data_IF_912017818458
#
_entry.id   IF_912017818458
#
_cell.length_a   1.000
_cell.length_b   1.000
_cell.length_c   1.000
_cell.angle_alpha   90.00
_cell.angle_beta   90.00
_cell.angle_gamma   90.00
#
_symmetry.space_group_name_H-M   'P 1'
#
loop_
_entity.id
_entity.type
_entity.pdbx_description
1 polymer ?
#
# COMPACT_ATOMS: atom_id res chain seq x y z
N UNK A 1 -24.96 -32.46 4.29
CA UNK A 1 -25.24 -30.90 4.14
C UNK A 1 -24.56 -30.13 5.28
N UNK A 2 -23.27 -29.38 5.31
CA UNK A 2 -22.51 -29.01 6.13
C UNK A 2 -22.37 -27.34 5.90
N UNK A 3 -23.50 -26.94 7.06
CA UNK A 3 -23.87 -25.50 7.48
C UNK A 3 -22.84 -24.51 8.03
N UNK A 4 -21.73 -24.26 7.41
CA UNK A 4 -20.98 -23.47 7.66
C UNK A 4 -21.71 -22.09 8.25
N UNK A 5 -21.62 -21.96 9.58
CA UNK A 5 -22.61 -21.02 10.13
C UNK A 5 -21.58 -19.51 9.77
N UNK A 6 -21.11 -19.32 8.96
CA UNK A 6 -20.56 -18.10 8.00
C UNK A 6 -20.70 -16.83 9.39
N UNK A 7 -19.72 -16.46 10.56
CA UNK A 7 -20.00 -15.63 11.60
C UNK A 7 -20.34 -14.22 11.03
N UNK A 8 -21.44 -13.66 11.69
CA UNK A 8 -22.08 -12.44 10.45
C UNK A 8 -21.54 -11.17 11.16
N UNK A 9 -20.75 -10.46 10.58
CA UNK A 9 -20.23 -9.06 11.12
C UNK A 9 -21.09 -8.46 12.39
N UNK A 10 -20.49 -7.94 13.13
CA UNK A 10 -21.31 -7.21 14.86
C UNK A 10 -20.54 -5.85 14.31
N UNK A 11 -21.28 -5.12 15.11
CA UNK A 11 -20.98 -3.04 14.83
C UNK A 11 -19.56 -3.45 15.12
N UNK A 12 -18.98 -2.25 14.09
CA UNK A 12 -17.22 -2.10 13.61
C UNK A 12 -17.00 -2.91 12.84
N UNK A 13 -17.41 -4.06 12.71
CA UNK A 13 -17.13 -4.75 11.45
C UNK A 13 -17.50 -5.18 10.01
N UNK A 14 -17.01 -5.71 8.80
CA UNK A 14 -17.41 -6.07 7.60
C UNK A 14 -17.10 -7.14 7.26
N UNK A 15 -17.85 -8.28 6.33
CA UNK A 15 -17.66 -9.34 5.70
C UNK A 15 -17.00 -8.58 4.22
N UNK A 16 -15.93 -9.37 3.66
CA UNK A 16 -14.79 -8.78 2.66
C UNK A 16 -14.67 -10.15 1.74
N UNK A 17 -14.28 -9.66 0.56
CA UNK A 17 -14.46 -10.91 -0.63
C UNK A 17 -12.90 -10.53 -1.46
N UNK A 18 -11.76 -11.15 -1.27
CA UNK A 18 -11.09 -10.94 -2.03
C UNK A 18 -10.78 -10.62 -3.74
N UNK A 19 -10.61 -9.27 -3.79
CA UNK A 19 -10.23 -9.52 -5.62
C UNK A 19 -8.79 -9.21 -5.86
N UNK A 20 -7.65 -8.86 -5.13
CA UNK A 20 -6.16 -8.95 -5.53
C UNK A 20 -5.58 -8.98 -4.40
N UNK A 21 -4.62 -9.59 -4.34
CA UNK A 21 -3.57 -10.13 -3.14
C UNK A 21 -2.42 -9.56 -4.15
N UNK A 22 -1.52 -8.73 -3.38
CA UNK A 22 -0.05 -8.22 -3.66
C UNK A 22 0.65 -7.94 -2.30
N UNK A 23 1.55 -6.64 -1.96
CA UNK A 23 1.22 -6.03 -0.72
C UNK A 23 0.72 -6.02 0.17
N UNK A 24 -0.22 -5.18 -0.15
CA UNK A 24 -1.88 -5.42 0.27
C UNK A 24 -2.56 -6.61 0.03
N UNK A 25 -3.88 -6.60 0.52
CA UNK A 25 -4.86 -7.33 -0.10
C UNK A 25 -6.19 -6.29 -0.35
N UNK A 26 -6.73 -6.22 -1.28
CA UNK A 26 -7.79 -5.94 -2.03
C UNK A 26 -8.58 -6.40 -1.74
N UNK A 27 -10.15 -5.73 -1.43
CA UNK A 27 -10.82 -7.13 -1.49
C UNK A 27 -12.45 -5.70 -1.55
N UNK A 28 -13.58 -6.48 -1.71
CA UNK A 28 -14.88 -5.77 -1.80
C UNK A 28 -15.66 -5.94 -0.49
N UNK A 29 -16.70 -4.87 0.04
CA UNK A 29 -17.16 -5.43 1.28
C UNK A 29 -18.59 -5.73 0.77
N UNK A 30 -18.81 -7.54 1.39
CA UNK A 30 -20.15 -8.18 0.95
C UNK A 30 -20.80 -7.86 1.82
N UNK A 31 -20.73 -7.75 3.11
CA UNK A 31 -21.55 -8.08 4.26
C UNK A 31 -20.95 -6.48 5.14
N UNK A 32 -21.96 -5.79 6.54
CA UNK A 32 -21.53 -4.99 6.99
C UNK A 32 -22.13 -5.02 8.44
N UNK A 33 -21.86 -4.69 9.61
CA UNK A 33 -22.55 -4.97 10.68
C UNK A 33 -22.91 -3.95 11.19
N UNK A 34 -23.85 -3.79 12.10
CA UNK A 34 -24.57 -2.36 12.45
C UNK A 34 -23.62 -1.45 13.03
N UNK A 35 -23.93 -0.35 12.16
CA UNK A 35 -22.89 0.89 12.13
C UNK A 35 -21.39 0.68 11.92
N UNK A 36 -21.24 -0.04 11.05
CA UNK A 36 -19.94 -0.13 9.72
C UNK A 36 -19.81 1.20 9.65
N UNK A 37 -18.82 2.34 10.56
CA UNK A 37 -18.32 3.54 10.37
C UNK A 37 -17.77 3.82 9.05
N UNK A 38 -19.09 4.90 8.18
CA UNK A 38 -18.85 4.91 6.84
C UNK A 38 -18.29 3.70 5.93
N UNK A 39 -18.63 2.52 5.95
CA UNK A 39 -18.36 1.61 4.91
C UNK A 39 -19.83 1.09 4.38
N UNK A 40 -20.39 0.79 3.32
CA UNK A 40 -21.11 -0.14 2.61
C UNK A 40 -21.05 -1.27 1.68
N UNK A 41 -22.38 -1.59 1.60
CA UNK A 41 -21.51 -3.16 0.57
C UNK A 41 -21.04 -2.77 -0.65
N UNK A 42 -20.05 -3.33 -1.16
CA UNK A 42 -19.79 -2.62 -2.29
C UNK A 42 -18.42 -1.93 -2.33
N UNK A 43 -18.07 -1.09 -1.00
CA UNK A 43 -17.32 -0.43 -0.87
C UNK A 43 -15.81 -1.59 -1.15
N UNK A 44 -15.09 -0.77 -1.79
CA UNK A 44 -13.85 -1.24 -2.37
C UNK A 44 -12.24 -0.96 -1.44
N UNK A 45 -12.03 -1.97 -0.95
CA UNK A 45 -11.00 -1.72 0.48
C UNK A 45 -10.13 -2.46 0.32
N UNK A 46 -8.80 -1.97 1.04
CA UNK A 46 -7.31 -2.15 1.20
C UNK A 46 -6.77 -2.66 2.79
N UNK A 47 -6.02 -3.86 2.72
CA UNK A 47 -5.90 -4.00 4.50
C UNK A 47 -4.74 -5.30 3.78
N UNK A 48 -4.33 -4.86 5.39
CA UNK A 48 -3.07 -6.44 5.94
C UNK A 48 -2.76 -7.61 5.26
N UNK A 49 -1.93 -8.29 4.66
CA UNK A 49 -1.77 -9.40 4.05
C UNK A 49 -1.95 -10.85 5.68
N UNK A 50 -1.38 -9.89 6.69
CA UNK A 50 -1.76 -10.38 8.56
C UNK A 50 -3.57 -10.95 8.41
N UNK A 51 -4.27 -9.73 8.20
CA UNK A 51 -5.86 -10.42 8.28
C UNK A 51 -6.57 -11.07 7.16
N UNK A 52 -5.54 -11.91 6.44
CA UNK A 52 -6.20 -12.58 5.22
C UNK A 52 -6.30 -13.57 5.71
N UNK A 53 -6.73 -14.50 6.78
CA UNK A 53 -7.47 -15.71 7.17
C UNK A 53 -8.46 -15.14 7.70
N UNK A 54 -9.17 -13.70 8.25
CA UNK A 54 -10.42 -13.34 8.77
C UNK A 54 -11.08 -13.03 7.42
N UNK A 55 -12.30 -13.30 6.88
CA UNK A 55 -13.57 -13.36 5.81
C UNK A 55 -14.04 -11.66 6.77
N UNK A 56 -13.52 -11.61 8.25
CA UNK A 56 -14.74 -10.65 9.03
C UNK A 56 -13.49 -9.68 9.48
N UNK A 57 -13.56 -8.48 9.20
CA UNK A 57 -12.48 -7.37 9.47
C UNK A 57 -12.66 -6.14 10.24
N UNK A 58 -12.39 -5.50 10.95
CA UNK A 58 -12.55 -4.32 11.67
C UNK A 58 -12.43 -3.08 10.68
N UNK A 59 -13.46 -2.10 10.89
CA UNK A 59 -13.30 -0.76 10.03
C UNK A 59 -12.26 0.12 10.36
N UNK A 60 -11.53 0.03 11.31
CA UNK A 60 -10.51 0.64 11.62
C UNK A 60 -9.21 0.16 11.07
N UNK A 61 -9.24 -1.08 10.27
CA UNK A 61 -8.32 -1.55 10.10
C UNK A 61 -8.13 -1.47 8.14
N UNK A 62 -9.34 -0.98 7.43
CA UNK A 62 -9.56 -0.92 6.36
C UNK A 62 -9.50 0.35 5.89
N UNK A 63 -8.58 0.25 4.72
CA UNK A 63 -8.35 1.91 3.84
C UNK A 63 -9.39 1.46 2.52
N UNK A 64 -9.95 2.77 2.51
CA UNK A 64 -10.89 2.63 1.04
C UNK A 64 -10.35 3.39 -0.06
N UNK A 65 -10.13 2.10 -0.99
CA UNK A 65 -9.90 2.07 -2.72
C UNK A 65 -10.70 3.33 -3.10
N UNK A 66 -10.37 4.47 -3.89
CA UNK A 66 -11.16 5.46 -4.67
C UNK A 66 -11.43 4.55 -5.90
N UNK A 67 -12.34 5.20 -7.10
CA UNK A 67 -13.29 4.88 -7.84
C UNK A 67 -11.66 4.46 -8.93
N UNK A 68 -11.29 5.52 -9.37
CA UNK A 68 -9.99 5.47 -10.35
C UNK A 68 -8.98 4.70 -10.01
N UNK A 69 -8.66 4.09 -8.91
CA UNK A 69 -6.95 3.33 -8.33
C UNK A 69 -8.33 1.51 -8.72
N UNK A 70 -6.99 0.68 -9.18
CA UNK A 70 -7.81 -0.52 -9.17
C UNK A 70 -7.01 -1.36 -8.36
N UNK A 71 -8.07 -2.52 -8.25
CA UNK A 71 -7.65 -3.14 -7.18
C UNK A 71 -6.13 -3.72 -6.81
N UNK A 72 -5.77 -4.40 -8.19
CA UNK A 72 -4.48 -4.85 -8.29
C UNK A 72 -3.43 -3.34 -8.08
N UNK A 73 -3.84 -2.10 -8.48
CA UNK A 73 -2.64 -1.33 -8.07
C UNK A 73 -2.47 -1.03 -6.42
N UNK A 74 -3.67 -0.74 -6.15
CA UNK A 74 -3.92 -0.81 -4.63
C UNK A 74 -3.24 -1.75 -3.71
N UNK A 75 -3.77 -3.17 -4.26
CA UNK A 75 -2.57 -4.45 -3.47
C UNK A 75 -1.94 -4.65 -3.76
N UNK A 76 -0.97 -3.69 -5.10
CA UNK A 76 0.63 -4.47 -5.74
C UNK A 76 1.08 -2.68 -4.80
N UNK A 77 1.15 -1.34 -5.07
CA UNK A 77 1.31 -0.15 -4.49
C UNK A 77 0.91 0.73 -3.11
N UNK A 78 0.30 0.35 -2.53
CA UNK A 78 -0.53 1.22 -1.34
C UNK A 78 0.80 1.11 -0.17
N UNK A 79 1.32 -0.06 0.39
CA UNK A 79 2.32 -0.38 1.19
C UNK A 79 4.07 0.45 0.27
N UNK A 80 3.89 -0.49 -0.18
CA UNK A 80 5.77 0.34 -0.65
C UNK A 80 5.27 2.12 -0.97
N UNK A 81 4.20 2.34 -1.38
CA UNK A 81 4.21 3.79 -1.43
C UNK A 81 3.88 4.87 0.07
N UNK A 82 3.40 4.04 0.78
CA UNK A 82 3.23 4.55 2.22
C UNK A 82 4.29 4.43 2.57
N UNK A 83 5.44 3.70 2.84
CA UNK A 83 6.73 3.59 3.11
C UNK A 83 7.82 4.48 2.23
N UNK A 84 7.35 4.70 1.04
CA UNK A 84 8.05 5.32 0.41
C UNK A 84 7.87 6.86 1.00
N UNK A 85 6.55 7.27 0.85
CA UNK A 85 5.91 8.56 1.13
C UNK A 85 6.78 8.83 3.06
N UNK A 86 6.55 7.99 3.68
CA UNK A 86 7.24 8.17 4.61
C UNK A 86 8.69 8.17 4.57
N UNK A 87 9.44 7.68 3.98
CA UNK A 87 10.77 8.06 4.09
C UNK A 87 11.46 9.29 3.34
N UNK A 88 10.50 9.63 2.16
CA UNK A 88 10.68 11.22 1.80
C UNK A 88 10.09 12.32 2.70
N UNK A 89 8.90 11.78 3.46
CA UNK A 89 8.20 12.96 3.63
C UNK A 89 8.68 13.32 5.14
N UNK A 90 8.91 12.07 6.36
CA UNK A 90 9.35 11.96 7.42
C UNK A 90 11.22 11.48 7.84
N UNK A 91 11.55 10.59 7.17
CA UNK A 91 12.51 10.23 7.85
C UNK A 91 13.79 10.88 7.03
N UNK A 92 13.56 11.23 5.53
CA UNK A 92 14.72 12.29 5.10
C UNK A 92 14.32 12.61 4.01
N UNK A 93 13.87 13.97 4.00
CA UNK A 93 13.47 14.91 3.14
C UNK A 93 14.31 15.21 2.44
N UNK A 94 13.85 15.49 0.77
CA UNK A 94 15.29 16.55 -0.03
C UNK A 94 14.33 17.28 -0.82
N UNK A 95 15.32 18.35 -1.60
CA UNK A 95 14.45 19.56 -1.77
C UNK A 95 14.48 19.60 -3.62
N UNK A 96 13.84 19.76 -4.23
CA UNK A 96 13.95 20.12 -5.96
C UNK A 96 14.75 20.08 -6.35
N UNK A 97 16.00 19.29 -7.48
CA UNK A 97 16.86 19.44 -7.74
C UNK A 97 18.10 18.32 -6.96
N UNK A 98 18.07 17.87 -6.07
CA UNK A 98 19.12 17.47 -5.30
C UNK A 98 18.82 15.83 -6.11
N UNK A 99 20.48 15.42 -6.00
CA UNK A 99 20.57 14.19 -6.55
C UNK A 99 20.54 13.04 -5.24
N UNK A 100 19.71 12.18 -5.44
CA UNK A 100 18.83 10.77 -4.67
C UNK A 100 19.36 9.93 -5.40
N UNK A 101 20.41 9.04 -4.37
CA UNK A 101 20.56 7.73 -4.46
C UNK A 101 19.67 6.46 -4.12
N UNK A 102 19.14 5.24 -4.27
CA UNK A 102 18.31 4.52 -4.03
C UNK A 102 18.93 3.03 -3.83
N UNK A 103 19.30 2.38 -2.38
CA UNK A 103 20.05 1.71 -2.20
C UNK A 103 19.28 0.63 -1.57
N UNK A 104 18.02 0.55 -2.39
CA UNK A 104 16.74 -0.54 -1.55
C UNK A 104 17.23 -2.30 -1.93
N UNK A 105 17.39 -3.42 -1.43
CA UNK A 105 17.05 -4.14 -2.13
C UNK A 105 15.96 -5.07 -2.57
N UNK A 106 14.80 -4.58 -1.98
CA UNK A 106 13.28 -4.80 -2.17
C UNK A 106 12.95 -3.98 -3.65
N UNK A 107 13.08 -4.75 -4.98
CA UNK A 107 13.20 -4.13 -5.92
C UNK A 107 11.65 -2.80 -6.57
N UNK A 108 10.38 -3.71 -5.80
CA UNK A 108 9.65 -3.03 -6.36
C UNK A 108 9.10 -1.83 -5.24
N UNK A 109 9.73 -1.57 -4.38
CA UNK A 109 10.17 -0.53 -3.32
C UNK A 109 11.09 0.31 -4.07
N UNK A 110 12.25 0.05 -3.68
CA UNK A 110 13.11 0.85 -5.07
C UNK A 110 12.31 1.59 -6.44
N UNK A 111 11.76 0.72 -7.29
CA UNK A 111 11.08 1.45 -8.20
C UNK A 111 10.22 2.61 -7.59
N UNK A 112 9.35 1.84 -6.47
CA UNK A 112 8.25 3.21 -6.21
C UNK A 112 9.18 4.46 -5.37
N UNK A 113 9.94 4.21 -4.78
CA UNK A 113 10.94 5.23 -4.57
C UNK A 113 11.27 6.66 -4.98
N UNK A 114 12.27 5.78 -6.31
CA UNK A 114 12.93 6.44 -7.36
C UNK A 114 11.87 7.12 -8.26
N UNK A 115 10.77 6.62 -8.49
CA UNK A 115 9.55 7.45 -9.55
C UNK A 115 8.95 8.56 -8.65
N UNK A 116 8.64 8.43 -7.25
CA UNK A 116 8.25 9.11 -6.40
C UNK A 116 9.31 10.46 -6.66
N UNK A 117 10.70 10.26 -5.93
CA UNK A 117 11.70 10.90 -6.03
C UNK A 117 11.47 12.02 -7.10
N UNK A 118 11.85 11.12 -8.73
CA UNK A 118 11.46 11.86 -9.61
C UNK A 118 9.95 12.88 -10.21
N UNK A 119 8.84 12.51 -9.76
CA UNK A 119 7.57 12.70 -9.48
C UNK A 119 8.14 14.76 -8.85
N UNK A 120 8.59 14.42 -7.56
CA UNK A 120 9.12 15.33 -6.60
C UNK A 120 9.97 16.47 -7.44
N UNK A 121 10.86 15.88 -8.49
CA UNK A 121 12.01 16.61 -8.97
C UNK A 121 12.93 16.50 -8.37
N UNK A 122 13.73 15.56 -8.00
CA UNK A 122 14.30 14.93 -7.45
C UNK A 122 15.17 14.39 -8.60
N UNK A 123 16.75 14.56 -8.98
CA UNK A 123 17.68 13.58 -10.03
C UNK A 123 17.74 12.51 -9.79
N UNK A 124 17.55 11.37 -10.05
CA UNK A 124 18.25 10.09 -9.93
C UNK A 124 19.99 9.45 -10.20
N UNK A 125 20.46 9.45 -9.44
CA UNK A 125 21.72 9.16 -9.61
C UNK A 125 22.23 7.42 -9.28
N UNK A 126 22.89 6.79 -9.92
CA UNK A 126 23.14 5.50 -9.34
C UNK A 126 24.19 5.33 -8.43
N UNK A 127 25.45 6.20 -9.00
CA UNK A 127 26.56 6.53 -7.61
C UNK A 127 26.01 6.82 -6.37
N UNK A 128 26.21 6.71 -4.77
CA UNK A 128 26.12 7.10 -3.58
C UNK A 128 26.73 8.21 -3.29
N UNK A 129 27.98 7.88 -4.27
CA UNK A 129 29.28 8.94 -3.72
C UNK A 129 28.74 10.98 -4.57
N UNK A 130 27.60 10.34 -5.95
CA UNK A 130 27.63 11.54 -6.03
C UNK A 130 25.90 12.09 -5.61
N UNK A 131 25.17 11.62 -4.50
CA UNK A 131 24.34 11.80 -4.24
C UNK A 131 24.27 12.69 -3.12
N UNK A 132 22.90 13.76 -2.84
CA UNK A 132 23.06 14.75 -1.62
C UNK A 132 22.05 13.92 -1.01
N UNK A 133 20.98 13.15 -1.07
CA UNK A 133 20.49 11.78 -0.13
C UNK A 133 20.42 11.18 -1.10
N UNK A 134 20.76 9.88 0.53
CA UNK A 134 20.71 8.46 0.08
C UNK A 134 19.31 7.97 0.32
N UNK A 135 18.67 7.06 -0.03
CA UNK A 135 17.11 6.24 0.80
C UNK A 135 18.24 4.97 0.78
N UNK A 136 18.55 4.44 1.93
CA UNK A 136 18.93 3.11 2.26
C UNK A 136 17.77 1.78 3.38
N UNK A 137 18.39 1.12 3.40
CA UNK A 137 17.70 -0.16 4.31
C UNK A 137 17.56 0.44 5.72
N UNK A 138 18.40 1.59 6.40
CA UNK A 138 18.38 2.23 7.38
C UNK A 138 17.08 3.04 7.96
N UNK A 139 16.71 4.08 5.96
CA UNK A 139 15.57 5.03 6.57
C UNK A 139 14.25 3.77 5.82
N UNK A 140 14.19 2.69 5.74
CA UNK A 140 13.31 1.90 5.36
C UNK A 140 12.91 1.43 6.95
N UNK A 141 13.70 0.46 7.01
CA UNK A 141 13.33 0.38 8.62
C UNK A 141 12.70 1.60 9.52
N UNK A 142 13.18 3.13 9.88
CA UNK A 142 12.90 3.73 10.74
C UNK A 142 11.43 4.44 9.83
N UNK A 143 10.97 4.34 8.46
CA UNK A 143 9.78 4.66 7.86
C UNK A 143 8.73 3.50 8.48
N UNK A 144 9.13 2.39 8.33
CA UNK A 144 7.93 1.28 8.90
C UNK A 144 7.44 1.81 10.15
N UNK A 145 8.76 2.21 11.42
CA UNK A 145 8.13 2.27 12.44
C UNK A 145 7.04 3.89 12.50
N UNK A 146 7.54 4.48 11.76
CA UNK A 146 6.33 5.73 11.94
C UNK A 146 5.26 5.59 11.30
N UNK A 147 5.54 4.60 9.88
CA UNK A 147 4.48 4.65 9.47
C UNK A 147 3.20 3.54 10.47
N UNK A 148 4.03 2.35 11.33
CA UNK A 148 2.96 1.78 12.04
C UNK A 148 2.68 2.58 13.98
N UNK A 149 3.19 3.89 13.93
CA UNK A 149 2.48 4.48 15.16
C UNK A 149 1.39 5.30 14.95
N UNK A 150 0.98 5.55 13.90
CA UNK A 150 -0.52 6.93 13.88
C UNK A 150 -1.84 5.57 13.43
N UNK A 151 -2.72 5.25 13.77
CA UNK A 151 -3.53 5.05 13.81
C UNK A 151 -4.25 6.25 13.62
N UNK A 152 -5.13 6.53 12.61
CA UNK A 152 -5.81 7.66 11.93
C UNK A 152 -5.40 8.65 10.75
N UNK A 153 -3.74 8.86 10.80
CA UNK A 153 -3.19 9.59 9.44
C UNK A 153 -2.61 8.29 8.57
N UNK A 154 -3.73 6.82 8.28
CA UNK A 154 -3.13 6.03 7.14
C UNK A 154 -3.96 6.43 6.44
N UNK A 155 -5.26 6.95 6.38
CA UNK A 155 -6.11 7.43 5.58
C UNK A 155 -5.46 8.43 4.97
N UNK A 156 -4.65 9.10 5.34
CA UNK A 156 -4.38 10.14 4.54
C UNK A 156 -3.23 10.37 4.03
N UNK A 157 -2.08 9.38 4.28
CA UNK A 157 -1.09 9.05 3.82
C UNK A 157 -1.63 8.07 2.55
N UNK A 158 -2.44 7.38 2.80
CA UNK A 158 -2.94 6.24 1.74
C UNK A 158 -3.58 7.44 0.47
N UNK A 159 -4.18 8.48 1.14
CA UNK A 159 -5.00 9.51 -0.26
C UNK A 159 -3.44 10.17 -1.02
N UNK A 160 -2.69 10.31 -0.49
CA UNK A 160 -1.37 11.24 -0.94
C UNK A 160 -0.96 10.15 -1.88
N UNK A 161 -0.70 8.57 -1.08
CA UNK A 161 -0.33 7.18 -2.58
C UNK A 161 -1.35 6.98 -3.57
N UNK A 162 -2.69 7.54 -3.44
CA UNK A 162 -3.80 7.23 -4.55
C UNK A 162 -3.40 8.12 -5.28
N UNK A 163 -3.20 9.20 -5.13
CA UNK A 163 -2.90 10.95 -5.95
C UNK A 163 -1.94 10.61 -6.81
N UNK A 164 -1.01 9.77 -5.97
CA UNK A 164 0.45 9.21 -6.80
C UNK A 164 0.09 8.43 -8.27
N UNK A 165 -0.66 7.69 -7.49
CA UNK A 165 -0.91 6.40 -8.57
C UNK A 165 -1.71 6.74 -10.08
N UNK A 166 -2.77 7.95 -9.15
CA UNK A 166 -3.83 8.62 -10.26
C UNK A 166 -2.85 9.06 -10.84
N UNK A 167 -2.03 10.14 -10.93
CA UNK A 167 -1.02 11.37 -11.81
C UNK A 167 0.10 10.38 -12.51
N UNK A 168 -0.57 8.62 -12.36
CA UNK A 168 0.83 8.20 -13.43
C UNK A 168 1.81 7.93 -13.13
N UNK A 169 2.41 8.19 -11.56
CA UNK A 169 4.08 8.28 -10.76
C UNK A 169 4.34 6.70 -10.93
N UNK A 170 3.60 5.96 -10.97
CA UNK A 170 4.01 4.29 -10.60
C UNK A 170 3.39 3.36 -11.91
N UNK A 171 3.64 4.38 -13.26
CA UNK A 171 2.95 3.36 -14.40
C UNK A 171 3.96 2.47 -14.85
N UNK A 172 5.15 3.08 -14.50
CA UNK A 172 7.10 2.13 -14.75
C UNK A 172 7.26 0.83 -13.80
N UNK A 173 6.08 1.28 -12.58
CA UNK A 173 6.39 0.25 -11.60
C UNK A 173 6.68 -1.25 -12.02
N UNK A 174 7.02 -2.03 -11.86
CA UNK A 174 7.20 -3.29 -12.05
C UNK A 174 7.11 -4.51 -10.84
N UNK A 175 5.73 -4.64 -10.39
CA UNK A 175 5.50 -5.39 -9.33
C UNK A 175 5.77 -7.05 -9.83
N UNK A 176 6.53 -8.22 -9.64
CA UNK A 176 6.53 -9.58 -9.61
C UNK A 176 5.57 -10.21 -8.98
N UNK A 177 4.71 -11.01 -9.91
CA UNK A 177 3.60 -11.89 -9.20
C UNK A 177 3.92 -13.30 -9.75
N UNK A 178 3.84 -14.31 -9.03
CA UNK A 178 4.36 -15.78 -8.89
C UNK A 178 3.11 -15.63 -9.36
N UNK A 179 2.92 -16.30 -11.23
CA UNK A 179 2.15 -17.00 -12.11
C UNK A 179 1.19 -18.12 -11.42
N UNK A 180 0.59 -18.38 -11.27
CA UNK A 180 -0.48 -19.88 -10.82
C UNK A 180 -0.14 -20.94 -11.62
N UNK A 181 0.54 -20.88 -12.44
CA UNK A 181 0.77 -21.46 -14.00
C UNK A 181 1.95 -22.74 -13.53
N UNK A 182 2.15 -23.11 -12.18
CA UNK A 182 3.16 -24.50 -11.89
C UNK A 182 2.82 -25.36 -10.63
N UNK A 183 1.40 -25.66 -10.72
CA UNK A 183 0.77 -26.89 -10.18
C UNK A 183 -0.65 -27.72 -10.79
N UNK A 184 0.64 -27.96 -12.45
CA UNK A 184 -0.06 -29.44 -12.63
C UNK A 184 1.40 -29.90 -13.52
N UNK A 185 1.79 -29.99 -13.16
CA UNK A 185 2.89 -31.31 -13.73
C UNK A 185 2.84 -32.69 -13.29
#
# INVERSE_FOLDING_TARGET
MTTSTFRRPVAGQVRVTIDAVGTMIAATVSDVGLAADGFVRGDRVAFSPALAENAVIDVDTLIGIPKNVSDRQAADLLAPGLLARAMITQVRPFARGQHVAVELVNSTLRQVVSAWVASLGGTLVTDAGDADVVYGEQDRRLAAVEASHRQGRIQQAATEVFQAIRAGVFDDVHVAHRSADRVAA
#
